data_IF_570443750946
#
_entry.id   IF_570443750946
#
_cell.length_a   1.000
_cell.length_b   1.000
_cell.length_c   1.000
_cell.angle_alpha   90.00
_cell.angle_beta   90.00
_cell.angle_gamma   90.00
#
_symmetry.space_group_name_H-M   'P 1'
#
loop_
_entity.id
_entity.type
_entity.pdbx_description
1 polymer ?
#
# COMPACT_ATOMS: atom_id res chain seq x y z
N UNK A 1 -0.86 -8.10 20.27
CA UNK A 1 -0.72 -7.26 18.95
C UNK A 1 0.46 -6.64 18.12
N UNK A 2 1.13 -7.32 17.67
CA UNK A 2 2.42 -7.76 17.39
C UNK A 2 2.34 -7.48 15.29
N UNK A 3 1.36 -7.16 14.75
CA UNK A 3 1.38 -6.64 13.32
C UNK A 3 2.79 -5.36 13.27
N UNK A 4 3.76 -5.38 12.65
CA UNK A 4 4.33 -4.48 11.78
C UNK A 4 5.58 -4.14 12.44
N UNK A 5 6.73 -5.11 13.28
CA UNK A 5 8.14 -4.96 13.50
C UNK A 5 8.43 -6.53 13.16
N UNK A 6 8.61 -6.20 12.03
CA UNK A 6 9.58 -7.40 11.26
C UNK A 6 10.60 -7.11 12.11
N UNK A 7 11.76 -8.68 12.75
CA UNK A 7 12.72 -8.43 13.69
C UNK A 7 14.15 -7.76 12.80
N UNK A 8 14.89 -7.15 13.96
CA UNK A 8 16.12 -6.15 13.16
C UNK A 8 16.74 -6.98 12.18
N UNK A 9 16.74 -8.35 12.38
CA UNK A 9 17.11 -8.88 10.22
C UNK A 9 16.20 -9.55 9.30
N UNK A 10 14.91 -9.17 9.81
CA UNK A 10 13.50 -9.50 8.45
C UNK A 10 13.26 -9.01 8.05
N UNK A 11 13.39 -8.78 6.26
CA UNK A 11 12.91 -7.82 5.79
C UNK A 11 11.43 -7.55 5.73
N UNK A 12 11.21 -5.87 5.38
CA UNK A 12 9.90 -5.60 5.79
C UNK A 12 9.30 -5.86 4.42
N UNK A 13 7.97 -5.29 3.71
CA UNK A 13 7.43 -5.25 2.99
C UNK A 13 8.38 -3.91 1.82
N UNK A 14 8.45 -2.54 2.47
CA UNK A 14 9.09 -2.17 1.95
C UNK A 14 10.62 -2.31 1.52
N UNK A 15 10.75 -3.08 2.05
CA UNK A 15 12.37 -3.40 1.96
C UNK A 15 12.38 -4.19 0.35
N UNK A 16 11.65 -5.25 0.61
CA UNK A 16 11.26 -6.18 -0.57
C UNK A 16 11.24 -5.40 -2.09
N UNK A 17 10.17 -4.21 -1.61
CA UNK A 17 10.11 -3.23 -2.92
C UNK A 17 11.09 -2.33 -3.47
N UNK A 18 11.72 -2.23 -2.34
CA UNK A 18 13.21 -1.41 -2.48
C UNK A 18 14.31 -2.04 -2.85
N UNK A 19 14.08 -3.80 -3.38
CA UNK A 19 15.10 -4.32 -3.67
C UNK A 19 14.48 -5.22 -5.08
N UNK A 20 13.23 -4.56 -5.24
CA UNK A 20 12.75 -5.05 -6.65
C UNK A 20 13.57 -4.06 -7.84
N UNK A 21 14.50 -5.55 -8.66
CA UNK A 21 15.18 -4.97 -9.36
C UNK A 21 14.53 -5.06 -10.94
N UNK A 22 13.40 -5.38 -10.94
CA UNK A 22 12.58 -5.33 -12.61
C UNK A 22 11.51 -4.83 -11.98
N UNK A 23 10.91 -3.61 -13.37
CA UNK A 23 9.67 -2.82 -13.48
C UNK A 23 8.46 -4.65 -12.80
N UNK A 24 8.04 -4.96 -13.23
CA UNK A 24 7.24 -6.83 -12.91
C UNK A 24 7.32 -6.86 -11.62
N UNK A 25 8.39 -7.22 -10.97
CA UNK A 25 8.90 -7.16 -9.71
C UNK A 25 8.18 -6.20 -8.66
N UNK A 26 8.60 -4.89 -8.88
CA UNK A 26 8.38 -3.65 -8.06
C UNK A 26 6.63 -3.70 -8.49
N UNK A 27 5.84 -3.56 -9.28
CA UNK A 27 4.60 -3.74 -10.13
C UNK A 27 3.81 -4.43 -9.01
N UNK A 28 4.02 -6.40 -8.68
CA UNK A 28 4.14 -7.33 -7.93
C UNK A 28 4.01 -7.29 -6.69
N UNK A 29 5.20 -6.28 -6.21
CA UNK A 29 5.14 -5.95 -4.21
C UNK A 29 4.29 -5.36 -4.04
N UNK A 30 3.85 -3.86 -4.69
CA UNK A 30 2.54 -2.86 -4.97
C UNK A 30 1.56 -3.78 -4.83
N UNK A 31 0.95 -4.72 -5.68
CA UNK A 31 0.33 -5.44 -5.53
C UNK A 31 -0.21 -6.30 -4.56
N UNK A 32 0.87 -6.81 -3.87
CA UNK A 32 0.45 -7.42 -2.66
C UNK A 32 0.29 -6.87 -1.57
N UNK A 33 0.92 -5.53 -1.61
CA UNK A 33 1.15 -4.49 -0.57
C UNK A 33 -0.62 -3.79 -0.22
N UNK A 34 -0.87 -3.34 -1.71
CA UNK A 34 -2.63 -3.43 -1.58
C UNK A 34 -3.47 -3.90 -1.20
N UNK A 35 -3.05 -5.59 -1.64
CA UNK A 35 -4.06 -6.81 -1.15
C UNK A 35 -4.28 -6.84 0.53
N UNK A 36 -2.88 -7.11 1.05
CA UNK A 36 -2.72 -7.29 2.12
C UNK A 36 -3.13 -5.83 3.17
N UNK A 37 -3.17 -4.39 2.89
CA UNK A 37 -3.46 -3.40 2.97
C UNK A 37 -5.23 -3.63 3.34
N UNK A 38 -5.88 -3.97 2.13
CA UNK A 38 -7.38 -3.49 2.00
C UNK A 38 -7.48 -4.61 2.58
N UNK A 39 -7.49 -5.83 2.84
CA UNK A 39 -7.86 -6.67 4.15
C UNK A 39 -7.79 -6.07 5.44
N UNK A 40 -6.74 -5.96 5.95
CA UNK A 40 -6.11 -5.59 7.03
C UNK A 40 -6.88 -4.26 7.54
N UNK A 41 -7.36 -2.75 6.52
CA UNK A 41 -7.93 -2.44 7.01
C UNK A 41 -9.18 -2.04 6.37
N UNK A 42 -9.94 -3.38 6.00
CA UNK A 42 -11.08 -3.50 6.47
C UNK A 42 -12.04 -3.55 7.50
N UNK A 43 -11.03 -4.43 8.09
CA UNK A 43 -11.45 -4.75 9.68
C UNK A 43 -11.23 -3.56 10.38
N UNK A 44 -11.23 -2.38 10.33
CA UNK A 44 -10.73 -1.15 10.89
C UNK A 44 -11.60 -0.13 10.53
N UNK A 45 -12.70 0.10 11.56
CA UNK A 45 -13.86 1.10 11.22
C UNK A 45 -13.04 2.65 10.68
N UNK A 46 -12.32 2.76 11.40
CA UNK A 46 -11.50 3.97 10.80
C UNK A 46 -10.30 4.05 9.99
N UNK A 47 -10.36 2.49 9.28
CA UNK A 47 -9.68 2.75 8.11
C UNK A 47 -10.23 2.64 6.84
N UNK A 48 -11.29 2.91 6.53
CA UNK A 48 -12.04 2.75 5.64
C UNK A 48 -12.08 4.22 4.21
N UNK A 49 -11.95 5.50 5.52
CA UNK A 49 -11.70 6.21 4.13
C UNK A 49 -10.03 6.05 3.56
N UNK A 50 -9.33 5.54 4.15
CA UNK A 50 -7.60 5.09 3.57
C UNK A 50 -8.41 3.94 2.31
N UNK A 51 -9.04 3.22 2.52
CA UNK A 51 -9.35 2.42 1.15
C UNK A 51 -9.69 2.98 0.11
N UNK A 52 -10.40 3.69 -0.09
CA UNK A 52 -10.73 4.60 -0.92
C UNK A 52 -9.71 5.14 -2.20
N UNK A 53 -8.32 5.55 -1.30
CA UNK A 53 -7.35 5.31 -1.93
C UNK A 53 -6.54 3.96 -2.56
N UNK A 54 -6.42 3.05 -1.76
CA UNK A 54 -5.76 1.60 -1.51
C UNK A 54 -6.36 0.95 -2.55
N UNK A 55 -8.11 0.76 -3.10
CA UNK A 55 -8.53 0.07 -3.94
C UNK A 55 -8.05 0.66 -5.29
N UNK A 56 -7.96 1.39 -5.45
CA UNK A 56 -7.73 2.23 -7.26
C UNK A 56 -5.93 2.17 -7.03
N UNK A 57 -5.29 1.84 -5.71
CA UNK A 57 -4.09 1.75 -6.10
C UNK A 57 -3.56 0.01 -6.33
N UNK A 58 -4.40 -0.74 -5.88
CA UNK A 58 -4.00 -2.24 -6.30
C UNK A 58 -4.32 -2.34 -7.30
N UNK A 59 -5.62 -2.28 -8.01
CA UNK A 59 -5.97 -2.15 -9.46
C UNK A 59 -4.91 -1.24 -11.25
N UNK A 60 -4.62 -0.30 -10.53
CA UNK A 60 -2.93 0.20 -11.19
C UNK A 60 -2.33 -0.82 -11.24
N UNK A 61 -1.59 -1.25 -9.80
CA UNK A 61 -0.54 -2.49 -9.61
C UNK A 61 -0.92 -3.80 -10.36
N UNK A 62 -1.85 -4.24 -10.43
CA UNK A 62 -2.73 -5.49 -11.10
C UNK A 62 -2.64 -4.92 -12.81
N UNK A 63 -2.82 -4.02 -13.35
CA UNK A 63 -2.65 -3.62 -14.99
C UNK A 63 -1.26 -3.06 -15.11
N UNK A 64 -0.29 -2.99 -13.98
CA UNK A 64 1.08 -2.83 -14.19
C UNK A 64 2.09 -3.73 -14.68
N UNK A 65 1.10 -4.84 -13.90
CA UNK A 65 1.74 -6.77 -13.83
C UNK A 65 0.90 -6.90 -15.59
N UNK A 66 -0.28 -6.63 -16.17
CA UNK A 66 -0.32 -7.02 -17.45
C UNK A 66 0.08 -6.87 -18.31
N UNK A 67 0.57 -4.85 -18.11
CA UNK A 67 1.45 -3.93 -18.98
C UNK A 67 2.32 -4.68 -19.22
N UNK A 68 3.37 -5.10 -18.16
CA UNK A 68 4.61 -5.64 -18.46
C UNK A 68 4.66 -6.94 -19.02
N UNK A 69 3.68 -7.74 -19.01
CA UNK A 69 3.54 -9.27 -19.58
C UNK A 69 3.02 -8.70 -21.23
N UNK A 70 2.57 -7.99 -21.63
CA UNK A 70 2.20 -7.45 -23.06
C UNK A 70 3.74 -7.15 -23.80
N UNK A 71 4.93 -6.14 -23.02
CA UNK A 71 5.95 -6.03 -23.45
C UNK A 71 6.28 -4.78 -23.64
N UNK A 72 5.08 -3.69 -22.75
CA UNK A 72 5.33 -2.45 -22.63
C UNK A 72 5.58 -2.19 -20.89
N UNK A 73 6.78 -2.42 -21.10
CA UNK A 73 7.76 -1.59 -19.74
C UNK A 73 7.87 -0.47 -19.21
N UNK A 74 7.46 0.42 -20.23
CA UNK A 74 7.00 2.08 -19.93
C UNK A 74 5.60 2.13 -19.24
N UNK A 75 4.80 1.77 -19.75
CA UNK A 75 3.11 1.81 -19.19
C UNK A 75 3.59 0.91 -17.62
N UNK A 76 4.48 0.12 -17.84
CA UNK A 76 4.91 -0.89 -16.40
C UNK A 76 4.58 0.15 -15.43
N UNK A 77 5.75 0.62 -16.11
CA UNK A 77 6.74 1.34 -14.79
C UNK A 77 5.62 3.16 -14.35
N UNK A 78 5.22 3.85 -15.55
CA UNK A 78 4.13 4.78 -14.90
C UNK A 78 2.75 4.30 -14.29
N UNK A 79 1.95 2.93 -14.43
CA UNK A 79 1.34 2.73 -13.34
C UNK A 79 1.81 1.98 -11.88
N UNK A 80 2.99 1.43 -12.08
CA UNK A 80 3.77 0.98 -10.78
C UNK A 80 3.77 2.36 -9.96
N UNK A 81 4.11 3.17 -10.45
CA UNK A 81 4.33 4.52 -10.00
C UNK A 81 3.30 5.40 -9.47
N UNK A 82 2.01 5.34 -10.17
CA UNK A 82 0.55 6.32 -9.54
C UNK A 82 0.51 4.97 -8.39
N UNK A 83 0.04 3.32 -8.65
CA UNK A 83 -0.02 2.41 -7.40
C UNK A 83 0.97 2.83 -6.35
N UNK A 84 2.41 3.39 -6.08
CA UNK A 84 3.05 3.26 -5.27
C UNK A 84 2.40 4.86 -4.56
N UNK A 85 2.33 5.62 -5.53
CA UNK A 85 2.08 7.05 -4.62
C UNK A 85 0.50 7.27 -4.34
N UNK A 86 -0.59 6.31 -4.92
CA UNK A 86 -1.94 6.12 -4.32
C UNK A 86 -1.83 5.26 -2.87
N UNK A 87 -1.18 4.49 -2.73
CA UNK A 87 -0.79 3.61 -1.43
C UNK A 87 -0.08 3.96 -0.50
N UNK A 88 1.11 5.00 -0.62
CA UNK A 88 1.41 5.66 0.21
C UNK A 88 0.47 7.08 0.98
N UNK A 89 -0.16 7.38 -0.02
CA UNK A 89 -1.15 8.50 0.49
C UNK A 89 -2.14 7.83 1.48
N UNK A 90 -2.81 6.72 0.72
CA UNK A 90 -3.78 5.60 1.80
C UNK A 90 -3.48 5.71 2.92
N UNK A 91 -1.86 5.06 3.90
CA UNK A 91 -1.34 4.79 5.03
C UNK A 91 -1.36 6.80 5.25
N UNK A 92 -1.13 7.43 4.96
CA UNK A 92 -1.04 8.65 5.54
C UNK A 92 -2.31 9.05 5.85
N UNK A 93 -3.35 9.27 4.97
CA UNK A 93 -4.87 9.40 5.32
C UNK A 93 -5.38 8.36 6.60
N UNK A 94 -4.70 6.82 6.56
CA UNK A 94 -4.97 5.86 7.73
C UNK A 94 -4.95 6.78 8.53
N UNK A 95 -2.40 6.92 9.48
CA UNK A 95 -2.82 7.53 10.23
C UNK A 95 -3.17 8.73 10.78
N UNK A 96 -3.33 9.55 9.93
CA UNK A 96 -4.74 11.28 10.31
C UNK A 96 -5.69 10.65 10.78
N UNK A 97 -6.23 9.22 10.40
CA UNK A 97 -7.51 9.28 10.79
C UNK A 97 -7.76 8.40 12.24
N UNK A 98 -6.74 7.37 12.63
CA UNK A 98 -6.37 7.06 13.91
C UNK A 98 -5.40 8.14 15.01
N UNK A 99 -4.78 9.00 13.90
CA UNK A 99 -4.64 10.00 15.17
C UNK A 99 -5.33 11.01 15.67
N UNK A 100 -6.76 11.24 14.28
CA UNK A 100 -7.26 12.53 14.96
C UNK A 100 -8.70 11.78 15.71
N UNK A 101 -8.66 10.65 15.44
CA UNK A 101 -9.65 9.95 16.20
C UNK A 101 -9.34 9.77 18.24
N UNK A 102 -7.56 9.20 18.25
CA UNK A 102 -6.92 9.75 19.16
C UNK A 102 -6.98 10.87 19.83
N UNK A 103 -6.69 12.12 19.30
CA UNK A 103 -6.94 13.10 19.98
C UNK A 103 -8.52 13.46 20.45
N UNK A 104 -9.38 12.92 19.81
CA UNK A 104 -10.59 13.28 19.91
C UNK A 104 -11.09 12.49 21.08
N UNK A 105 -10.78 11.31 21.79
CA UNK A 105 -11.01 10.66 22.58
C UNK A 105 -10.16 11.44 23.86
N UNK A 106 -9.07 11.71 23.55
CA UNK A 106 -8.53 12.16 24.45
C UNK A 106 -8.84 13.36 25.29
N UNK A 107 -9.78 14.32 24.35
CA UNK A 107 -10.46 15.56 25.07
C UNK A 107 -12.05 14.99 26.00
N UNK A 108 -11.95 14.24 25.96
CA UNK A 108 -13.53 13.29 26.48
C UNK A 108 -13.21 12.44 27.85
N UNK A 109 -12.05 12.33 27.96
CA UNK A 109 -11.46 11.54 29.25
C UNK A 109 -10.82 12.35 30.26
#
# INVERSE_FOLDING_TARGET
MGLLMAKDDEPTFIWWIGQANTPRLKARYWLQFGIFNIISLSVILIGIPALILLIPATIFAYQAVIKYDEGDEGACKTKTSISSLLSILSMIVFVLCVGGTSAAIYQFL
#
